data_IF_018703185331
#
_entry.id   IF_018703185331
#
_cell.length_a   1.000
_cell.length_b   1.000
_cell.length_c   1.000
_cell.angle_alpha   90.00
_cell.angle_beta   90.00
_cell.angle_gamma   90.00
#
_symmetry.space_group_name_H-M   'P 1'
#
loop_
_entity.id
_entity.type
_entity.pdbx_description
1 polymer ?
#
# COMPACT_ATOMS: atom_id res chain seq x y z
N UNK A 1 16.19 -20.66 -13.24
CA UNK A 1 16.24 -21.44 -12.06
C UNK A 1 15.22 -21.85 -11.16
N UNK A 2 15.28 -22.87 -10.83
CA UNK A 2 13.69 -23.41 -9.99
C UNK A 2 13.93 -22.69 -8.73
N UNK A 3 12.39 -22.06 -8.65
CA UNK A 3 12.14 -21.22 -7.58
C UNK A 3 11.71 -21.93 -6.22
N UNK A 4 12.64 -22.00 -5.28
CA UNK A 4 12.59 -22.46 -4.00
C UNK A 4 11.81 -22.20 -3.17
N UNK A 5 10.72 -22.32 -3.21
CA UNK A 5 9.02 -21.69 -2.98
C UNK A 5 8.82 -22.87 -2.21
N UNK A 6 8.27 -23.12 -0.80
CA UNK A 6 8.00 -24.33 0.29
C UNK A 6 6.30 -24.96 -0.39
N UNK A 7 6.30 -24.83 -1.73
CA UNK A 7 4.67 -25.18 -2.06
C UNK A 7 3.85 -24.09 -2.29
N UNK A 8 4.71 -22.73 -2.72
CA UNK A 8 3.68 -22.00 -2.64
C UNK A 8 3.55 -21.68 -4.20
N UNK A 9 2.59 -21.22 -4.96
CA UNK A 9 1.87 -20.92 -6.07
C UNK A 9 1.11 -19.67 -6.06
N UNK A 10 1.79 -18.89 -7.60
CA UNK A 10 1.93 -17.81 -8.50
C UNK A 10 2.97 -17.01 -7.61
N UNK A 11 4.14 -17.40 -7.73
CA UNK A 11 5.07 -16.90 -6.96
C UNK A 11 5.62 -15.68 -7.60
N UNK A 12 5.42 -15.89 -9.29
CA UNK A 12 5.94 -14.70 -10.15
C UNK A 12 4.33 -14.33 -11.18
N UNK A 13 4.58 -13.21 -11.32
CA UNK A 13 3.28 -13.00 -11.96
C UNK A 13 3.02 -13.65 -13.96
N UNK A 14 4.29 -14.65 -13.81
CA UNK A 14 3.81 -15.24 -15.36
C UNK A 14 2.56 -16.42 -14.82
N UNK A 15 3.16 -16.95 -12.85
CA UNK A 15 2.47 -18.17 -12.73
C UNK A 15 1.06 -17.43 -12.54
N UNK A 16 0.62 -16.36 -12.31
CA UNK A 16 -0.22 -15.78 -12.57
C UNK A 16 -1.65 -15.37 -13.25
N UNK A 17 -0.79 -15.13 -14.60
CA UNK A 17 -1.19 -14.84 -15.55
C UNK A 17 -1.74 -16.25 -16.25
N UNK A 18 -0.78 -17.10 -16.02
CA UNK A 18 -1.20 -18.79 -16.07
C UNK A 18 -2.58 -19.00 -15.67
N UNK A 19 -2.71 -18.72 -14.40
CA UNK A 19 -3.99 -19.52 -13.57
C UNK A 19 -5.23 -18.66 -14.44
N UNK A 20 -4.85 -17.41 -14.40
CA UNK A 20 -5.90 -16.58 -15.06
C UNK A 20 -6.23 -16.92 -16.30
N UNK A 21 -5.65 -17.35 -17.18
CA UNK A 21 -5.90 -18.27 -18.68
C UNK A 21 -6.16 -19.60 -18.57
N UNK A 22 -6.36 -20.43 -17.71
CA UNK A 22 -6.97 -22.02 -16.98
C UNK A 22 -7.74 -21.76 -16.65
N UNK A 23 -8.35 -20.93 -15.86
CA UNK A 23 -9.40 -20.37 -15.92
C UNK A 23 -10.27 -20.07 -16.69
N UNK A 24 -11.84 -20.59 -16.41
CA UNK A 24 -13.19 -19.86 -18.01
C UNK A 24 -13.53 -18.76 -16.51
N UNK A 25 -13.27 -18.00 -17.21
CA UNK A 25 -13.44 -16.41 -16.31
C UNK A 25 -14.32 -14.96 -17.12
N UNK A 26 -15.18 -15.39 -17.84
CA UNK A 26 -15.97 -14.74 -18.49
C UNK A 26 -16.77 -13.64 -17.94
N UNK A 27 -17.03 -13.93 -16.86
CA UNK A 27 -17.49 -12.62 -15.71
C UNK A 27 -16.29 -12.29 -15.14
N UNK A 28 -15.09 -12.21 -15.36
CA UNK A 28 -14.24 -11.15 -14.71
C UNK A 28 -14.08 -11.96 -12.65
N UNK A 29 -14.69 -13.13 -12.42
CA UNK A 29 -14.59 -13.24 -11.17
C UNK A 29 -13.55 -13.52 -10.15
N UNK A 30 -12.57 -13.85 -11.08
CA UNK A 30 -10.88 -14.16 -10.72
C UNK A 30 -10.48 -12.92 -10.71
N UNK A 31 -9.85 -12.00 -10.09
CA UNK A 31 -8.70 -10.96 -10.77
C UNK A 31 -7.62 -11.45 -9.07
N UNK A 32 -6.55 -9.97 -9.32
CA UNK A 32 -5.21 -10.28 -8.92
C UNK A 32 -4.87 -9.46 -8.53
N UNK A 33 -4.31 -9.43 -6.86
CA UNK A 33 -4.02 -8.23 -6.07
C UNK A 33 -2.21 -8.32 -6.63
N UNK A 34 -1.28 -7.59 -6.95
CA UNK A 34 -0.09 -7.29 -6.74
C UNK A 34 0.85 -7.25 -5.94
N UNK A 35 1.44 -7.57 -5.26
CA UNK A 35 2.00 -7.17 -3.91
C UNK A 35 3.61 -6.64 -4.53
N UNK A 36 4.04 -5.48 -4.20
CA UNK A 36 5.03 -5.48 -4.92
C UNK A 36 6.80 -5.50 -3.93
N UNK A 37 6.35 -5.87 -2.37
CA UNK A 37 7.41 -6.80 -1.87
C UNK A 37 7.65 -7.99 -2.31
N UNK A 38 6.65 -8.80 -2.62
CA UNK A 38 6.81 -10.45 -3.13
C UNK A 38 7.73 -10.49 -4.60
N UNK A 39 7.06 -8.90 -5.39
CA UNK A 39 7.58 -9.22 -6.66
C UNK A 39 8.97 -8.89 -6.63
N UNK A 40 9.67 -7.85 -5.64
CA UNK A 40 10.81 -7.56 -5.94
C UNK A 40 11.75 -8.62 -4.90
N UNK A 41 11.13 -9.43 -3.75
CA UNK A 41 12.42 -10.36 -3.05
C UNK A 41 12.30 -11.55 -3.92
N UNK A 42 11.14 -11.76 -4.95
CA UNK A 42 11.49 -13.27 -5.73
C UNK A 42 11.54 -12.97 -7.18
N UNK A 43 11.36 -12.10 -8.11
CA UNK A 43 11.24 -11.81 -9.31
C UNK A 43 11.83 -10.75 -9.68
N UNK A 44 11.65 -9.56 -9.66
CA UNK A 44 12.27 -8.66 -10.25
C UNK A 44 12.92 -7.61 -9.28
N UNK A 45 14.12 -6.98 -9.39
CA UNK A 45 14.74 -5.88 -8.67
C UNK A 45 14.22 -4.71 -9.58
N UNK A 46 13.09 -4.08 -9.05
CA UNK A 46 12.12 -2.50 -9.82
C UNK A 46 13.35 -1.42 -9.31
N UNK A 47 13.87 -1.32 -8.33
CA UNK A 47 14.63 0.12 -7.56
C UNK A 47 15.43 0.33 -8.62
N UNK A 48 16.02 0.35 -10.37
CA UNK A 48 16.38 0.65 -10.88
C UNK A 48 15.35 1.00 -12.12
N UNK A 49 15.35 1.93 -12.54
CA UNK A 49 14.88 2.19 -14.57
C UNK A 49 14.99 1.04 -15.14
N UNK A 50 15.50 0.39 -15.30
CA UNK A 50 15.45 -0.59 -16.22
C UNK A 50 14.42 -1.87 -15.26
N UNK A 51 15.21 -2.03 -14.11
CA UNK A 51 14.17 -3.61 -13.80
C UNK A 51 12.48 -2.81 -13.58
N UNK A 52 12.26 -1.47 -13.20
CA UNK A 52 10.70 -1.01 -13.57
C UNK A 52 10.46 -1.17 -14.50
N UNK A 53 11.07 -1.00 -15.86
CA UNK A 53 10.35 -1.24 -17.61
C UNK A 53 10.37 -2.51 -17.13
N UNK A 54 11.10 -3.93 -16.58
CA UNK A 54 10.51 -4.91 -16.58
C UNK A 54 9.30 -5.36 -15.70
N UNK A 55 9.11 -4.84 -14.83
CA UNK A 55 8.22 -5.07 -13.88
C UNK A 55 6.77 -4.32 -14.76
N UNK A 56 7.07 -3.17 -15.59
CA UNK A 56 5.93 -2.77 -16.59
C UNK A 56 5.49 -3.63 -17.52
N UNK A 57 6.67 -4.60 -18.01
CA UNK A 57 6.04 -5.05 -18.94
C UNK A 57 5.43 -6.79 -18.47
N UNK A 58 5.76 -7.30 -17.43
CA UNK A 58 5.41 -8.43 -16.44
C UNK A 58 3.79 -7.73 -16.09
N UNK A 59 3.77 -6.73 -15.67
CA UNK A 59 2.21 -6.27 -15.42
C UNK A 59 1.18 -6.39 -16.55
N UNK A 60 1.72 -5.70 -17.82
CA UNK A 60 1.44 -5.52 -18.75
C UNK A 60 1.01 -7.18 -19.52
N UNK A 61 1.98 -7.98 -19.39
CA UNK A 61 2.12 -9.54 -19.76
C UNK A 61 0.31 -10.07 -18.94
N UNK A 62 0.57 -9.82 -17.49
CA UNK A 62 -0.63 -10.11 -16.90
C UNK A 62 -2.14 -9.75 -17.13
N UNK A 63 -1.68 -8.22 -17.98
CA UNK A 63 -3.06 -7.53 -18.42
C UNK A 63 -3.87 -6.63 -17.18
N UNK A 64 -3.68 -5.25 -17.37
CA UNK A 64 -4.19 -4.56 -16.15
C UNK A 64 -5.28 -4.71 -15.93
N UNK A 65 -6.65 -4.89 -16.67
CA UNK A 65 -7.49 -5.03 -16.28
C UNK A 65 -7.87 -6.83 -15.21
N UNK A 66 -7.30 -7.70 -15.45
CA UNK A 66 -7.11 -8.58 -14.53
C UNK A 66 -6.71 -8.36 -13.12
N UNK A 67 -5.97 -6.80 -12.78
CA UNK A 67 -5.65 -6.15 -11.45
C UNK A 67 -6.48 -5.17 -10.66
N UNK A 68 -6.80 -6.12 -9.83
CA UNK A 68 -7.74 -5.46 -8.90
C UNK A 68 -7.20 -4.38 -7.69
N UNK A 69 -5.59 -4.76 -7.42
CA UNK A 69 -4.72 -3.72 -6.15
C UNK A 69 -3.81 -4.10 -6.43
N UNK A 70 -2.71 -3.18 -5.88
CA UNK A 70 -0.97 -2.91 -5.82
C UNK A 70 -1.22 -3.21 -4.35
N UNK A 71 -0.31 -3.74 -3.71
CA UNK A 71 -0.29 -3.92 -2.60
C UNK A 71 1.70 -3.30 -2.33
N UNK A 72 1.64 -2.22 -1.23
CA UNK A 72 3.27 -1.85 -1.08
C UNK A 72 3.41 -1.34 0.11
N UNK A 73 4.39 -2.16 0.02
CA UNK A 73 5.81 -1.83 1.28
C UNK A 73 7.32 -1.76 1.06
N UNK A 74 7.65 -1.20 1.66
CA UNK A 74 9.23 -1.44 1.71
C UNK A 74 9.84 -2.39 1.84
N UNK A 75 10.93 -3.73 1.44
CA UNK A 75 10.87 -4.57 1.76
C UNK A 75 11.98 -4.47 2.25
N UNK A 76 12.03 -5.55 3.74
CA UNK A 76 12.94 -5.82 4.83
C UNK A 76 13.64 -6.43 4.68
N UNK A 77 14.04 -7.66 3.41
CA UNK A 77 14.92 -8.27 2.68
C UNK A 77 15.59 -7.33 1.84
N UNK A 78 16.44 -8.09 0.93
CA UNK A 78 17.32 -8.11 -0.14
C UNK A 78 16.53 -8.69 -1.09
N UNK A 79 16.67 -8.26 -2.35
CA UNK A 79 16.34 -8.86 -3.90
C UNK A 79 17.39 -10.09 -3.61
N UNK A 80 16.23 -11.38 -4.16
CA UNK A 80 16.56 -12.77 -4.74
C UNK A 80 16.10 -13.37 -3.08
N UNK A 81 16.39 -12.45 -2.33
CA UNK A 81 15.85 -13.57 -0.71
C UNK A 81 14.73 -14.53 -0.57
N UNK A 82 13.77 -14.15 -1.78
CA UNK A 82 12.53 -14.47 -1.44
C UNK A 82 11.70 -14.44 0.07
N UNK A 83 12.05 -13.58 0.31
CA UNK A 83 11.24 -12.92 2.38
C UNK A 83 10.10 -12.52 1.89
N UNK A 84 9.12 -11.71 3.11
CA UNK A 84 7.91 -11.96 3.15
C UNK A 84 8.06 -10.90 4.56
N UNK A 85 8.60 -10.10 4.64
CA UNK A 85 8.99 -8.84 5.47
C UNK A 85 8.49 -7.33 5.42
N UNK A 86 7.90 -7.21 5.43
CA UNK A 86 7.15 -5.27 5.24
C UNK A 86 7.49 -4.49 6.18
N UNK A 87 8.25 -3.78 5.90
CA UNK A 87 8.62 -2.30 6.55
C UNK A 87 8.39 -1.07 6.25
N UNK A 88 8.39 -0.11 7.02
CA UNK A 88 7.46 1.51 6.93
C UNK A 88 8.96 1.83 5.65
N UNK A 89 8.34 2.24 4.46
CA UNK A 89 9.36 3.03 3.29
C UNK A 89 9.96 4.03 3.89
N UNK A 90 11.02 3.79 2.72
CA UNK A 90 12.78 4.26 3.08
C UNK A 90 13.43 3.62 4.48
N UNK A 91 12.54 2.90 4.50
CA UNK A 91 13.49 2.05 5.78
C UNK A 91 14.04 0.72 4.93
N UNK A 92 13.23 0.01 4.23
CA UNK A 92 13.73 -1.18 3.09
C UNK A 92 14.09 -0.95 1.79
N UNK A 93 14.83 -2.18 1.35
CA UNK A 93 15.50 -2.35 0.26
C UNK A 93 15.10 -1.45 -0.36
N UNK A 94 14.10 -1.59 -1.05
CA UNK A 94 13.29 -1.06 -2.13
C UNK A 94 13.43 0.72 -2.03
N UNK A 95 13.54 1.11 -0.56
CA UNK A 95 13.42 2.95 -0.79
C UNK A 95 12.58 3.57 -1.73
N UNK A 96 13.11 5.29 -1.02
CA UNK A 96 12.16 6.29 -1.70
C UNK A 96 11.42 6.18 -3.29
N UNK A 97 12.96 6.97 -3.38
CA UNK A 97 13.45 6.79 -5.23
C UNK A 97 12.39 5.91 -6.14
N UNK A 98 12.55 4.38 -5.76
CA UNK A 98 12.12 3.14 -6.44
C UNK A 98 10.31 3.77 -6.60
N UNK A 99 9.95 3.98 -5.09
CA UNK A 99 8.16 4.29 -5.02
C UNK A 99 8.37 5.70 -5.72
N UNK A 100 8.79 6.31 -5.94
CA UNK A 100 8.82 7.62 -6.49
C UNK A 100 8.34 7.38 -8.51
N UNK A 101 9.51 7.01 -8.85
CA UNK A 101 9.17 6.35 -10.17
C UNK A 101 8.21 5.42 -10.75
N UNK A 102 7.79 4.35 -9.24
CA UNK A 102 6.92 3.79 -9.78
C UNK A 102 5.57 4.15 -9.77
N UNK A 103 5.19 4.92 -8.58
CA UNK A 103 3.85 5.59 -8.32
C UNK A 103 3.55 6.50 -9.23
N UNK A 104 4.68 7.21 -9.77
CA UNK A 104 4.42 8.54 -11.33
C UNK A 104 3.70 7.11 -12.33
N UNK A 105 4.36 6.23 -12.42
CA UNK A 105 4.19 5.52 -13.74
C UNK A 105 2.71 5.58 -14.08
N UNK A 106 2.04 5.54 -15.32
CA UNK A 106 0.86 5.78 -15.92
C UNK A 106 -0.04 4.24 -15.60
N UNK A 107 0.54 3.08 -15.62
CA UNK A 107 0.34 1.89 -15.02
C UNK A 107 -0.59 2.13 -13.10
N UNK A 108 0.04 2.78 -12.59
CA UNK A 108 -0.32 2.18 -11.24
C UNK A 108 -1.39 3.75 -10.69
N UNK A 109 -1.58 4.52 -12.06
CA UNK A 109 -3.02 5.30 -12.02
C UNK A 109 -4.09 4.58 -12.03
N UNK A 110 -4.49 3.03 -12.99
CA UNK A 110 -5.38 3.20 -13.51
C UNK A 110 -5.74 1.80 -12.48
N UNK A 111 -5.64 1.56 -11.05
CA UNK A 111 -5.63 0.09 -10.39
C UNK A 111 -5.01 0.94 -8.86
N UNK A 112 -6.30 0.87 -7.98
CA UNK A 112 -6.10 1.28 -6.12
C UNK A 112 -4.48 0.75 -5.76
N UNK A 113 -4.26 1.45 -4.91
CA UNK A 113 -2.68 1.44 -4.19
C UNK A 113 -3.21 1.31 -2.93
N UNK A 114 -2.50 -0.06 -2.00
CA UNK A 114 -3.04 -0.36 -0.71
C UNK A 114 -1.32 -0.19 0.04
N UNK A 115 -1.46 0.42 1.13
CA UNK A 115 -0.19 0.63 1.63
C UNK A 115 -0.33 -0.72 2.90
N UNK A 116 1.08 -1.64 2.88
CA UNK A 116 0.70 -2.69 3.65
C UNK A 116 2.05 -2.43 4.78
N UNK A 117 2.04 -1.50 5.27
CA UNK A 117 2.75 -1.32 6.06
C UNK A 117 2.65 -1.39 7.78
N UNK A 118 3.46 -2.35 8.27
CA UNK A 118 3.44 -2.70 9.95
C UNK A 118 2.96 -1.78 10.45
N UNK A 119 2.29 -2.04 11.26
CA UNK A 119 1.52 -0.40 12.71
C UNK A 119 2.52 -0.39 13.31
N UNK A 120 2.89 1.46 13.68
CA UNK A 120 4.15 1.24 14.33
C UNK A 120 4.28 0.59 15.98
N UNK A 121 2.77 0.74 16.64
CA UNK A 121 2.83 -0.10 17.55
C UNK A 121 1.47 -1.24 18.10
N UNK A 122 1.99 -2.24 17.93
CA UNK A 122 1.02 -3.47 18.42
C UNK A 122 0.34 -3.58 19.32
N UNK A 123 0.78 -2.86 20.63
CA UNK A 123 0.60 -3.11 22.15
C UNK A 123 -0.86 -2.38 22.12
N UNK A 124 -1.30 -1.40 21.70
CA UNK A 124 -2.22 -0.38 22.29
C UNK A 124 -3.87 -1.20 21.69
N UNK A 125 -4.38 -1.87 21.94
CA UNK A 125 -5.94 -2.23 21.46
C UNK A 125 -6.72 -0.75 21.84
N UNK A 126 -7.76 -0.85 21.03
CA UNK A 126 -8.50 0.61 21.01
C UNK A 126 -9.21 1.01 21.81
N UNK A 127 -9.55 0.00 22.56
CA UNK A 127 -10.39 0.16 23.95
C UNK A 127 -9.47 0.59 24.60
N UNK A 128 -8.40 0.16 25.00
CA UNK A 128 -7.33 0.53 26.08
C UNK A 128 -7.40 1.76 26.06
N UNK A 129 -6.69 2.40 24.48
CA UNK A 129 -6.56 4.02 24.19
C UNK A 129 -7.83 5.29 24.65
N UNK A 130 -9.03 4.88 24.80
CA UNK A 130 -9.80 5.91 25.13
C UNK A 130 -9.44 7.23 25.75
N UNK A 131 -9.95 7.94 25.72
CA UNK A 131 -9.48 8.99 26.41
C UNK A 131 -7.86 9.55 26.31
N UNK A 132 -7.00 8.86 25.81
CA UNK A 132 -5.76 9.36 25.46
C UNK A 132 -5.30 10.10 24.70
N UNK A 133 -4.22 10.47 24.08
CA UNK A 133 -3.67 11.20 22.49
C UNK A 133 -2.59 10.07 22.36
N UNK A 134 -2.99 8.81 22.11
CA UNK A 134 -2.30 7.83 21.30
C UNK A 134 -2.82 7.61 19.89
N UNK A 135 -4.25 7.33 19.89
CA UNK A 135 -4.91 6.97 18.52
C UNK A 135 -4.56 8.51 17.64
N UNK A 136 -4.94 9.68 18.55
CA UNK A 136 -4.36 10.71 17.48
C UNK A 136 -3.24 10.74 17.12
N UNK A 137 -2.11 10.29 17.66
CA UNK A 137 -0.63 10.84 17.24
C UNK A 137 -0.62 9.43 16.68
N UNK A 138 -1.15 8.35 16.79
CA UNK A 138 -0.63 7.24 15.60
C UNK A 138 -1.66 7.75 14.28
N UNK A 139 -2.85 8.15 14.28
CA UNK A 139 -3.37 8.98 13.20
C UNK A 139 -2.61 9.77 12.59
N UNK A 140 -2.06 10.87 13.46
CA UNK A 140 -0.78 12.04 12.76
C UNK A 140 0.67 11.02 12.05
N UNK A 141 0.76 10.13 12.48
CA UNK A 141 1.54 9.26 11.74
C UNK A 141 1.47 8.57 10.72
N UNK A 142 -0.01 7.88 10.81
CA UNK A 142 -0.02 7.69 9.08
C UNK A 142 -0.90 8.91 7.76
N UNK A 143 -1.35 9.55 8.58
CA UNK A 143 -1.52 10.96 7.69
C UNK A 143 -0.28 11.84 7.40
N UNK A 144 0.90 11.81 8.08
CA UNK A 144 2.57 12.19 7.50
C UNK A 144 3.25 11.25 6.88
N UNK A 145 2.66 9.90 6.84
CA UNK A 145 3.02 9.09 5.62
C UNK A 145 2.31 9.10 4.36
N UNK A 146 0.97 9.44 4.60
CA UNK A 146 0.11 9.60 3.56
C UNK A 146 0.66 10.84 2.76
N UNK A 147 1.02 12.25 3.37
CA UNK A 147 1.57 13.91 2.94
C UNK A 147 2.55 13.47 2.30
N UNK A 148 3.81 12.81 2.66
CA UNK A 148 4.59 11.92 2.44
C UNK A 148 5.10 11.38 0.35
N UNK A 149 4.00 10.22 0.71
CA UNK A 149 3.38 9.98 -0.66
C UNK A 149 3.12 10.58 -1.76
N UNK A 150 2.11 11.47 -1.22
CA UNK A 150 1.48 12.76 -2.77
C UNK A 150 2.39 13.29 -2.61
N UNK A 151 3.04 14.05 -1.78
CA UNK A 151 3.81 14.99 -2.51
C UNK A 151 5.48 14.19 -3.19
N UNK A 152 5.69 13.07 -2.83
CA UNK A 152 6.68 12.49 -4.15
C UNK A 152 6.12 12.30 -5.12
N UNK A 153 4.56 12.01 -4.82
CA UNK A 153 4.23 11.68 -6.58
C UNK A 153 4.05 13.11 -7.26
N UNK A 154 3.63 13.86 -6.54
CA UNK A 154 3.15 15.13 -7.23
C UNK A 154 4.35 16.30 -7.56
N UNK A 155 5.69 16.12 -6.84
CA UNK A 155 6.62 16.67 -7.37
C UNK A 155 7.62 16.44 -8.64
N UNK A 156 7.94 17.31 -9.40
CA UNK A 156 8.88 16.59 -10.92
C UNK A 156 10.02 16.61 -10.64
N UNK A 157 10.60 15.71 -11.31
CA UNK A 157 12.02 14.67 -11.31
C UNK A 157 13.20 16.25 -11.01
N UNK A 158 13.19 17.33 -11.28
CA UNK A 158 13.82 18.48 -10.91
C UNK A 158 13.57 18.82 -9.43
N UNK A 159 13.03 19.01 -9.09
CA UNK A 159 12.63 19.78 -7.81
C UNK A 159 12.65 17.93 -6.72
N UNK A 160 12.60 17.07 -6.92
CA UNK A 160 13.17 16.02 -6.37
C UNK A 160 14.59 15.88 -6.03
N UNK A 161 15.09 16.30 -7.10
CA UNK A 161 16.78 16.21 -7.39
C UNK A 161 17.34 17.34 -6.44
N UNK A 162 16.48 18.67 -6.20
CA UNK A 162 16.94 19.65 -5.76
C UNK A 162 16.60 20.14 -4.33
N UNK A 163 15.53 19.43 -4.11
CA UNK A 163 14.12 19.39 -2.71
C UNK A 163 14.29 18.05 -1.71
N UNK A 164 14.50 17.23 -2.31
CA UNK A 164 14.03 15.89 -1.95
C UNK A 164 14.37 15.27 -0.94
N UNK A 165 16.19 15.47 -1.02
CA UNK A 165 16.73 15.32 0.66
C UNK A 165 16.58 16.07 1.74
N UNK A 166 15.83 17.45 1.46
CA UNK A 166 15.44 18.42 2.64
C UNK A 166 13.65 17.94 2.93
N UNK A 167 12.91 17.15 2.06
CA UNK A 167 11.40 16.51 2.22
C UNK A 167 11.94 15.22 2.93
N UNK A 168 12.85 14.75 2.50
CA UNK A 168 12.96 13.27 3.51
C UNK A 168 13.68 13.87 4.72
N UNK A 169 14.80 14.26 5.04
CA UNK A 169 15.01 15.33 6.82
C UNK A 169 13.92 16.05 7.28
N UNK A 170 12.70 16.36 6.96
CA UNK A 170 11.90 17.38 7.15
C UNK A 170 10.69 15.99 7.81
N UNK A 171 10.28 15.18 7.07
CA UNK A 171 9.28 13.74 7.09
C UNK A 171 10.15 13.25 8.29
N UNK A 172 11.43 12.74 8.40
CA UNK A 172 11.89 11.76 10.04
C UNK A 172 11.94 12.97 11.00
N UNK A 173 12.12 13.93 10.75
CA UNK A 173 12.17 15.07 11.35
C UNK A 173 10.96 15.19 12.64
N UNK A 174 9.78 15.30 11.58
CA UNK A 174 8.31 15.41 11.93
C UNK A 174 8.14 14.26 12.79
N UNK A 175 7.89 13.10 12.64
CA UNK A 175 7.79 11.54 12.38
C UNK A 175 8.49 11.29 13.90
N UNK A 176 9.84 11.60 14.12
CA UNK A 176 10.52 11.44 15.61
C UNK A 176 9.65 12.26 16.89
N UNK A 177 9.07 13.28 16.57
CA UNK A 177 8.22 14.43 17.58
C UNK A 177 7.02 13.48 17.79
N UNK A 178 6.21 12.76 16.51
CA UNK A 178 4.96 12.52 16.64
C UNK A 178 5.48 11.23 17.77
N UNK A 179 6.30 10.23 17.36
CA UNK A 179 6.82 9.35 17.84
C UNK A 179 7.07 9.65 19.44
N UNK A 180 7.84 10.49 19.80
CA UNK A 180 8.09 11.33 21.39
C UNK A 180 6.81 11.44 21.69
N UNK A 181 6.09 11.69 21.30
CA UNK A 181 4.54 11.75 21.83
C UNK A 181 3.79 10.84 22.55
N UNK A 182 3.65 9.60 21.28
CA UNK A 182 2.89 8.35 21.73
C UNK A 182 3.78 7.70 22.97
N UNK A 183 5.25 7.67 22.66
CA UNK A 183 6.01 7.64 23.81
C UNK A 183 5.70 8.13 25.39
N UNK A 184 5.66 9.49 25.59
CA UNK A 184 4.97 10.12 26.82
C UNK A 184 3.52 9.73 27.13
N UNK A 185 2.96 9.23 26.24
CA UNK A 185 2.09 8.87 26.27
C UNK A 185 1.62 7.63 26.69
N UNK A 186 2.01 6.52 26.37
CA UNK A 186 2.69 5.78 27.07
C UNK A 186 3.06 5.37 28.79
N UNK A 187 3.94 5.95 28.64
CA UNK A 187 4.79 6.32 30.09
C UNK A 187 3.18 6.65 30.84
N UNK A 188 2.34 7.98 30.90
CA UNK A 188 1.45 8.09 31.62
C UNK A 188 0.03 7.20 31.61
N UNK A 189 0.42 5.65 31.36
CA UNK A 189 -0.74 5.18 30.94
C UNK A 189 -0.03 3.68 32.09
N UNK A 190 1.13 3.74 32.72
CA UNK A 190 1.40 2.93 33.66
C UNK A 190 2.79 2.19 33.23
N UNK A 191 3.83 1.12 33.95
CA UNK A 191 4.77 1.05 33.78
C UNK A 191 4.46 -0.55 32.67
N UNK A 192 3.11 -1.17 33.27
CA UNK A 192 2.88 -2.03 32.47
C UNK A 192 2.49 -2.43 31.08
N UNK A 193 1.41 -1.11 30.95
CA UNK A 193 1.58 -0.79 29.12
C UNK A 193 2.69 -0.28 28.77
N UNK A 194 3.50 0.60 29.15
CA UNK A 194 4.61 0.88 28.70
C UNK A 194 5.85 0.23 28.46
N UNK A 195 6.06 -0.53 29.51
CA UNK A 195 6.63 -1.82 28.99
C UNK A 195 6.37 -3.01 28.16
N UNK A 196 5.26 -3.12 27.57
CA UNK A 196 5.08 -3.96 26.64
C UNK A 196 4.91 -2.96 25.62
N UNK A 197 4.94 -1.76 25.64
CA UNK A 197 4.86 -1.12 24.31
C UNK A 197 6.52 -1.18 23.84
N UNK A 198 7.58 -0.79 24.77
CA UNK A 198 8.89 -0.77 24.55
C UNK A 198 9.37 -2.02 24.06
N UNK A 199 8.66 -3.49 24.65
CA UNK A 199 8.89 -4.36 23.82
C UNK A 199 8.65 -4.66 22.27
N UNK A 200 7.30 -4.76 21.62
CA UNK A 200 7.01 -4.23 20.71
C UNK A 200 8.13 -2.97 19.48
N UNK A 201 8.42 -2.34 20.53
CA UNK A 201 9.18 -1.35 19.45
C UNK A 201 10.68 -1.98 19.31
N UNK A 202 11.38 -2.62 20.64
CA UNK A 202 12.34 -2.94 20.49
C UNK A 202 12.60 -3.78 19.31
N UNK A 203 11.72 -4.81 18.86
CA UNK A 203 11.35 -5.63 17.84
C UNK A 203 11.56 -5.14 16.75
N UNK A 204 10.99 -3.94 15.76
CA UNK A 204 10.80 -3.10 15.15
C UNK A 204 12.27 -2.70 15.14
N UNK A 205 12.77 -1.95 15.60
CA UNK A 205 13.86 -1.15 16.04
C UNK A 205 15.30 -2.39 15.71
N UNK A 206 14.77 -3.66 16.49
CA UNK A 206 16.05 -4.87 15.78
C UNK A 206 16.07 -5.04 14.64
N UNK A 207 14.35 -5.00 13.95
CA UNK A 207 15.14 -5.23 12.42
C UNK A 207 15.71 -4.11 11.72
N UNK A 208 14.85 -3.03 12.03
CA UNK A 208 15.30 -1.87 11.51
C UNK A 208 17.02 -2.08 10.91
N UNK A 209 17.33 -1.93 12.16
CA UNK A 209 18.91 -2.17 12.38
C UNK A 209 19.86 -3.16 11.25
N UNK A 210 18.83 -4.78 11.82
CA UNK A 210 19.22 -5.60 11.01
C UNK A 210 19.46 -5.41 9.48
N UNK A 211 18.82 -4.63 9.10
CA UNK A 211 18.29 -3.76 7.12
C UNK A 211 19.55 -3.46 6.82
N UNK A 212 19.43 -2.02 8.28
CA UNK A 212 20.31 -1.30 7.92
C UNK A 212 21.86 -2.02 7.88
N UNK A 213 22.41 -2.70 8.82
CA UNK A 213 23.42 -3.33 8.69
C UNK A 213 23.65 -4.25 7.27
N UNK A 214 22.67 -4.91 6.82
CA UNK A 214 22.48 -5.73 5.64
C UNK A 214 23.10 -4.91 4.45
N UNK A 215 22.19 -3.88 4.45
CA UNK A 215 22.53 -2.96 3.46
C UNK A 215 24.77 -2.33 3.04
N UNK A 216 24.99 -2.07 4.20
CA UNK A 216 26.52 -1.61 4.67
C UNK A 216 26.94 -2.74 3.92
N UNK A 217 26.94 -3.98 4.33
CA UNK A 217 27.52 -5.29 4.03
C UNK A 217 27.65 -5.56 2.51
N UNK A 218 26.67 -5.40 1.56
CA UNK A 218 26.15 -5.32 0.45
C UNK A 218 26.88 -4.26 -0.75
N UNK A 219 26.85 -3.25 -0.22
CA UNK A 219 27.18 -2.03 -0.99
C UNK A 219 28.48 -1.53 -0.80
N UNK A 220 29.19 -1.37 -2.01
CA UNK A 220 30.75 -0.22 -1.86
C UNK A 220 30.02 1.13 -1.47
N UNK A 221 31.28 1.37 -0.26
CA UNK A 221 31.34 2.22 0.85
C UNK A 221 30.49 3.62 0.16
N UNK A 222 29.15 3.82 0.15
CA UNK A 222 29.31 5.45 0.57
C UNK A 222 29.69 6.34 1.25
N UNK A 223 30.59 7.52 0.58
CA UNK A 223 31.29 8.55 1.76
C UNK A 223 30.45 9.16 2.48
N UNK A 224 30.43 9.15 3.59
CA UNK A 224 29.61 10.47 4.26
C UNK A 224 30.16 11.72 3.83
N UNK A 225 29.15 12.63 3.09
CA UNK A 225 28.90 13.72 2.96
C UNK A 225 28.39 14.48 4.45
N UNK A 226 29.49 14.97 4.88
CA UNK A 226 29.40 16.45 6.00
C UNK A 226 28.41 17.42 5.93
N UNK A 227 27.57 16.93 6.38
CA UNK A 227 26.16 18.15 6.99
C UNK A 227 26.66 19.13 8.01
N UNK A 228 27.27 20.13 7.80
CA UNK A 228 27.28 21.52 8.79
C UNK A 228 26.39 22.47 8.74
N UNK A 229 25.21 22.87 9.65
CA UNK A 229 24.46 23.55 9.28
C UNK A 229 23.19 23.61 9.78
N UNK A 230 22.97 24.47 11.41
CA UNK A 230 21.39 24.80 11.94
C UNK A 230 20.91 25.73 11.30
N UNK A 231 19.09 25.97 11.64
CA UNK A 231 18.32 26.71 11.74
C UNK A 231 18.47 27.67 10.01
N UNK A 232 16.98 28.25 10.24
CA UNK A 232 15.87 28.43 11.08
C UNK A 232 14.77 28.60 9.61
N UNK A 233 13.59 28.02 9.87
CA UNK A 233 11.96 29.14 9.29
C UNK A 233 12.54 29.10 7.33
N UNK A 234 11.53 28.82 6.86
CA UNK A 234 10.78 28.97 5.36
C UNK A 234 10.45 27.97 5.26
N UNK A 235 8.66 28.27 4.62
CA UNK A 235 8.08 27.57 3.83
C UNK A 235 8.49 27.04 2.60
N UNK A 236 8.59 25.71 2.39
CA UNK A 236 9.04 24.70 1.71
C UNK A 236 8.05 23.85 1.24
N UNK A 237 6.92 24.49 0.65
CA UNK A 237 5.94 23.55 -0.30
C UNK A 237 6.30 25.11 -1.31
N UNK A 238 6.82 24.70 -2.77
CA UNK A 238 6.16 25.69 -4.23
C UNK A 238 4.49 25.64 -3.98
N UNK A 239 4.09 26.53 -4.47
CA UNK A 239 2.26 26.58 -4.63
C UNK A 239 1.99 26.24 -5.45
N UNK A 240 2.61 25.85 -6.81
CA UNK A 240 2.44 25.00 -7.78
C UNK A 240 2.12 23.74 -7.21
N UNK A 241 2.33 22.88 -6.44
CA UNK A 241 1.78 21.83 -5.79
C UNK A 241 0.36 21.86 -5.68
N UNK A 242 -0.80 21.92 -6.34
CA UNK A 242 -2.09 21.89 -6.31
C UNK A 242 -2.78 21.57 -7.73
N UNK A 243 -3.27 20.41 -8.15
CA UNK A 243 -4.84 20.18 -8.82
C UNK A 243 -4.61 18.16 -8.89
N UNK A 244 -4.67 17.41 -8.37
CA UNK A 244 -5.45 16.29 -8.73
C UNK A 244 -5.80 15.46 -7.97
N UNK A 245 -7.10 15.36 -7.28
CA UNK A 245 -7.94 14.48 -6.54
C UNK A 245 -7.59 13.05 -7.21
N UNK A 246 -6.69 12.22 -6.04
CA UNK A 246 -6.77 10.47 -6.74
C UNK A 246 -7.42 10.02 -5.19
N UNK A 247 -8.47 9.15 -5.67
CA UNK A 247 -8.88 8.07 -4.79
C UNK A 247 -8.36 7.22 -4.00
N UNK A 248 -7.45 7.73 -2.25
CA UNK A 248 -7.21 6.33 -2.12
C UNK A 248 -8.03 6.28 -1.02
N UNK A 249 -8.54 4.89 -0.98
CA UNK A 249 -9.49 4.90 0.22
C UNK A 249 -8.40 3.67 0.57
N UNK A 250 -8.81 3.71 2.47
CA UNK A 250 -8.20 3.30 3.44
C UNK A 250 -9.38 2.26 3.45
N UNK A 251 -8.77 1.05 3.83
CA UNK A 251 -9.06 -0.51 3.97
C UNK A 251 -9.74 -0.36 5.28
N UNK A 252 -10.80 0.00 5.84
CA UNK A 252 -11.29 -0.05 7.07
C UNK A 252 -13.34 -0.53 7.14
N UNK A 253 -13.07 -1.60 7.25
CA UNK A 253 -14.92 -2.12 7.01
C UNK A 253 -15.68 -1.00 8.26
N UNK A 254 -16.43 -0.71 7.37
CA UNK A 254 -17.96 -0.55 8.12
C UNK A 254 -18.81 -1.69 7.53
N UNK A 255 -19.38 -2.51 7.96
CA UNK A 255 -20.74 -3.44 8.04
C UNK A 255 -21.51 -2.36 8.44
N UNK A 256 -22.21 -1.55 8.00
CA UNK A 256 -23.29 -0.98 8.22
C UNK A 256 -24.33 -1.80 8.86
N UNK A 257 -24.68 -2.75 10.12
CA UNK A 257 -26.42 -3.03 10.26
C UNK A 257 -27.25 -1.98 10.21
N UNK A 258 -28.61 -2.15 8.83
CA UNK A 258 -29.37 -1.65 8.82
C UNK A 258 -30.67 -2.51 9.03
N UNK A 259 -30.96 -2.86 10.48
CA UNK A 259 -32.64 -2.63 10.84
C UNK A 259 -33.48 -1.91 10.53
N UNK A 260 -34.29 -1.53 9.40
CA UNK A 260 -35.47 -0.81 9.81
C UNK A 260 -36.56 -2.13 8.95
N UNK A 261 -37.66 -2.10 9.68
CA UNK A 261 -38.87 -2.34 9.25
C UNK A 261 -38.99 -1.41 9.16
N UNK A 262 -40.04 -1.50 8.12
CA UNK A 262 -41.05 -0.42 7.99
C UNK A 262 -42.18 -0.40 6.78
N UNK A 263 -43.17 -1.93 6.32
CA UNK A 263 -44.76 -1.57 5.83
C UNK A 263 -45.38 -0.83 4.52
N UNK A 264 -46.05 -1.72 4.04
CA UNK A 264 -47.06 -1.45 2.98
C UNK A 264 -47.31 -0.24 1.91
N UNK A 265 -47.14 -1.10 0.40
CA UNK A 265 -48.68 -1.56 -0.02
C UNK A 265 -48.49 -2.23 -1.22
N UNK A 266 -49.59 -3.37 -0.95
CA UNK A 266 -50.02 -3.79 -2.14
C UNK A 266 -50.69 -3.20 -3.58
N UNK A 267 -50.29 -3.62 -4.62
CA UNK A 267 -51.65 -2.87 -5.91
C UNK A 267 -51.09 -4.33 -6.52
N UNK A 268 -52.35 -5.43 -6.53
CA UNK A 268 -53.08 -6.11 -7.24
C UNK A 268 -53.94 -5.56 -8.59
N UNK A 269 -54.15 -5.38 -9.78
CA UNK A 269 -54.91 -5.43 -10.39
C UNK A 269 -55.01 -6.83 -11.84
N UNK A 270 -55.64 -7.49 -11.42
CA UNK A 270 -56.17 -8.34 -12.33
C UNK A 270 -57.05 -7.55 -13.15
N UNK A 271 -57.26 -7.73 -14.42
CA UNK A 271 -58.49 -8.27 -15.16
C UNK A 271 -57.95 -8.09 -17.25
N UNK A 272 -57.99 -9.11 -17.69
CA UNK A 272 -59.73 -10.11 -18.12
C UNK A 272 -59.74 -9.32 -19.45
N UNK A 273 -60.13 -10.64 -20.27
CA UNK A 273 -60.44 -10.34 -21.85
C UNK A 273 -60.24 -10.32 -22.73
N UNK A 274 -60.12 -11.34 -23.80
CA UNK A 274 -60.81 -11.86 -24.05
C UNK A 274 -60.27 -13.50 -25.27
N UNK A 275 -60.37 -14.00 -25.42
CA UNK A 275 -60.42 -15.43 -26.54
C UNK A 275 -61.00 -14.40 -28.01
N UNK A 276 -60.00 -15.36 -28.84
CA UNK A 276 -60.27 -15.88 -30.34
C UNK A 276 -59.28 -16.61 -30.89
N UNK A 277 -59.99 -17.96 -31.11
CA UNK A 277 -59.49 -19.46 -31.16
C UNK A 277 -60.22 -18.86 -32.72
N UNK A 278 -59.72 -19.15 -33.98
CA UNK A 278 -59.90 -19.88 -34.94
C UNK A 278 -58.98 -20.80 -36.25
N UNK A 279 -59.48 -22.08 -36.19
CA UNK A 279 -58.60 -22.26 -36.70
C UNK A 279 -58.59 -22.38 -38.39
N UNK A 280 -57.34 -22.85 -39.24
CA UNK A 280 -57.41 -23.67 -40.55
C UNK A 280 -56.42 -23.51 -41.20
N UNK A 281 -56.24 -25.22 -41.35
CA UNK A 281 -55.51 -26.01 -42.33
C UNK A 281 -54.78 -25.45 -43.47
N UNK A 282 -53.69 -25.88 -43.81
CA UNK A 282 -53.50 -27.49 -43.92
C UNK A 282 -51.88 -27.82 -45.08
N UNK A 283 -51.64 -28.73 -44.79
CA UNK A 283 -51.43 -29.95 -45.85
C UNK A 283 -50.11 -29.54 -46.94
N UNK A 284 -48.95 -30.34 -46.15
CA UNK A 284 -47.93 -30.90 -47.67
C UNK A 284 -46.93 -29.94 -48.58
N UNK A 285 -45.86 -30.57 -48.41
CA UNK A 285 -45.36 -32.29 -48.85
C UNK A 285 -43.87 -32.11 -48.35
#
# INVERSE_FOLDING_TARGET
MPCRCRGQIGTTLADLKLLIDEVDNPQGRLQVCVDLNHVYTAQVDFTTPAGLEILIAAIDHVGIHNITAFHLSDSGYQHGSAGDAHVDFGRGYIGIDAYRRLLRHPIFSQVPTIFEVPPYCTTFRQSTLKGTTIPENLRKLDDLNQELFELIIQMSDRSWEEYGKRVIKHYYFVEIRIRQRIRQAAIKLGDAAYQAFQEDRQQTSNRNRAIARGKETGGVKKRKARDSGLLSGLGIIPKDVCNTPRQTTRGGKKYGAEESEGTYESDSINDSGSLDESESDGVRS
#
